data_IF_476538828260
#
_entry.id   IF_476538828260
#
_cell.length_a   1.000
_cell.length_b   1.000
_cell.length_c   1.000
_cell.angle_alpha   90.00
_cell.angle_beta   90.00
_cell.angle_gamma   90.00
#
_symmetry.space_group_name_H-M   'P 1'
#
loop_
_entity.id
_entity.type
_entity.pdbx_description
1 polymer ?
#
# COMPACT_ATOMS: atom_id res chain seq x y z
N UNK A 1 -19.24 20.49 6.74
CA UNK A 1 -19.82 19.60 5.16
C UNK A 1 -19.01 18.24 5.23
N UNK A 2 -18.62 17.19 5.64
CA UNK A 2 -17.67 15.97 5.31
C UNK A 2 -17.95 15.43 4.00
N UNK A 3 -16.61 15.25 2.84
CA UNK A 3 -17.05 14.77 1.30
C UNK A 3 -16.71 13.32 2.12
N UNK A 4 -17.57 12.41 1.51
CA UNK A 4 -17.13 10.98 1.59
C UNK A 4 -17.12 10.55 -0.01
N UNK A 5 -16.25 9.79 -0.40
CA UNK A 5 -16.09 8.82 -1.09
C UNK A 5 -16.52 7.23 -0.86
N UNK A 6 -17.32 6.93 -1.86
CA UNK A 6 -17.41 5.04 -1.88
C UNK A 6 -16.85 4.08 -2.73
N UNK A 7 -16.14 3.44 -2.24
CA UNK A 7 -15.80 2.03 -3.27
C UNK A 7 -16.46 1.18 -3.14
N UNK A 8 -16.55 0.64 -4.05
CA UNK A 8 -17.24 -0.63 -3.93
C UNK A 8 -17.61 -1.37 -5.84
N UNK A 9 -17.04 -2.72 -5.83
CA UNK A 9 -17.48 -3.36 -7.68
C UNK A 9 -18.69 -3.51 -8.13
N UNK A 10 -19.24 -3.22 -6.78
CA UNK A 10 -20.91 -3.93 -6.80
C UNK A 10 -21.95 -2.49 -7.17
N UNK A 11 -22.22 -2.19 -7.94
CA UNK A 11 -22.85 -1.21 -8.50
C UNK A 11 -24.29 -0.83 -7.51
N UNK A 12 -24.79 -2.09 -7.28
CA UNK A 12 -26.08 -2.22 -6.66
C UNK A 12 -25.46 -1.40 -5.34
N UNK A 13 -24.78 -1.87 -4.10
CA UNK A 13 -24.39 -1.46 -3.19
C UNK A 13 -23.99 -0.29 -3.26
N UNK A 14 -23.26 0.61 -4.02
CA UNK A 14 -23.09 2.05 -4.09
C UNK A 14 -24.24 3.21 -4.30
N UNK A 15 -25.28 2.52 -4.89
CA UNK A 15 -26.55 3.16 -5.37
C UNK A 15 -27.09 2.95 -4.26
N UNK A 16 -27.10 1.94 -3.28
CA UNK A 16 -27.97 1.73 -2.33
C UNK A 16 -27.43 2.61 -0.72
N UNK A 17 -26.09 2.74 -1.01
CA UNK A 17 -25.69 3.60 0.27
C UNK A 17 -26.11 5.16 -0.11
N UNK A 18 -25.89 5.54 -1.30
CA UNK A 18 -25.93 6.64 -1.78
C UNK A 18 -27.46 7.33 -1.58
N UNK A 19 -29.09 6.17 -1.35
CA UNK A 19 -29.97 6.76 -1.25
C UNK A 19 -30.79 6.43 -0.31
N UNK A 20 -29.71 5.33 0.63
CA UNK A 20 -30.62 4.65 1.79
C UNK A 20 -30.04 5.92 2.92
N UNK A 21 -28.93 6.24 2.71
CA UNK A 21 -28.27 7.13 4.00
C UNK A 21 -28.25 8.39 4.20
N UNK A 22 -29.14 9.08 5.02
CA UNK A 22 -29.24 10.76 5.30
C UNK A 22 -27.92 10.84 5.27
N UNK A 23 -27.35 11.06 4.31
CA UNK A 23 -26.04 11.85 4.88
C UNK A 23 -25.64 12.83 5.43
N UNK A 24 -26.92 13.74 4.51
CA UNK A 24 -27.18 15.63 4.64
C UNK A 24 -27.31 15.47 6.73
N UNK A 25 -27.76 14.90 7.26
CA UNK A 25 -28.46 14.78 8.74
C UNK A 25 -27.19 14.29 9.29
N UNK A 26 -26.15 13.74 8.94
CA UNK A 26 -24.70 14.22 9.59
C UNK A 26 -23.59 15.13 8.92
N UNK A 27 -24.12 15.91 8.83
CA UNK A 27 -22.97 17.03 8.04
C UNK A 27 -21.93 16.44 6.89
N UNK A 28 -22.72 15.22 6.36
CA UNK A 28 -21.88 14.43 5.38
C UNK A 28 -22.08 14.67 3.58
N UNK A 29 -21.44 14.69 2.53
CA UNK A 29 -22.25 15.02 1.20
C UNK A 29 -21.56 13.16 0.80
N UNK A 30 -21.78 12.62 -0.59
CA UNK A 30 -20.97 11.69 -1.58
C UNK A 30 -20.45 12.87 -2.20
N UNK A 31 -18.98 12.66 -2.37
CA UNK A 31 -18.59 13.46 -3.48
C UNK A 31 -17.73 12.91 -4.85
N UNK A 32 -18.06 11.31 -4.91
CA UNK A 32 -17.92 10.51 -6.06
C UNK A 32 -18.24 9.18 -5.54
N UNK A 33 -17.88 8.38 -6.53
CA UNK A 33 -17.88 6.96 -5.88
C UNK A 33 -17.03 5.49 -7.10
N UNK A 34 -16.44 5.20 -6.84
CA UNK A 34 -15.28 4.14 -7.39
C UNK A 34 -15.68 2.25 -7.77
N UNK A 35 -15.64 1.97 -8.57
CA UNK A 35 -15.99 0.95 -8.55
C UNK A 35 -14.57 -0.37 -8.51
N UNK A 36 -13.58 0.21 -8.05
CA UNK A 36 -12.09 -0.48 -8.00
C UNK A 36 -11.12 0.35 -7.00
N UNK A 37 -10.14 0.07 -6.60
CA UNK A 37 -9.07 1.18 -5.57
C UNK A 37 -8.15 1.15 -6.34
N UNK A 38 -8.01 0.73 -7.35
CA UNK A 38 -7.13 2.33 -7.79
C UNK A 38 -7.61 3.59 -8.95
N UNK A 39 -8.91 3.50 -8.93
CA UNK A 39 -9.97 4.32 -9.56
C UNK A 39 -10.49 5.33 -8.30
N UNK A 40 -10.64 4.36 -7.10
CA UNK A 40 -10.66 4.88 -5.70
C UNK A 40 -9.51 5.89 -5.06
N UNK A 41 -8.86 4.73 -5.24
CA UNK A 41 -7.09 5.56 -4.68
C UNK A 41 -6.93 7.20 -5.82
N UNK A 42 -7.16 7.06 -6.60
CA UNK A 42 -7.40 8.42 -7.42
C UNK A 42 -8.19 9.55 -7.35
N UNK A 43 -9.57 8.98 -7.03
CA UNK A 43 -10.32 9.88 -6.54
C UNK A 43 -9.99 10.52 -5.40
N UNK A 44 -9.49 9.40 -4.71
CA UNK A 44 -9.29 10.06 -3.03
C UNK A 44 -8.32 11.06 -3.21
N UNK A 45 -7.05 10.89 -3.59
CA UNK A 45 -5.97 11.71 -4.31
C UNK A 45 -6.88 13.07 -4.55
N UNK A 46 -7.27 13.14 -5.83
CA UNK A 46 -7.64 14.76 -6.29
C UNK A 46 -8.92 15.25 -5.71
N UNK A 47 -10.09 14.65 -4.77
CA UNK A 47 -10.83 15.24 -3.78
C UNK A 47 -10.64 15.00 -2.36
N UNK A 48 -9.52 14.68 -2.04
CA UNK A 48 -9.22 14.90 -0.72
C UNK A 48 -10.39 14.67 0.28
N UNK A 49 -11.38 13.46 0.79
CA UNK A 49 -12.18 13.39 1.33
C UNK A 49 -11.77 13.39 2.97
N UNK A 50 -13.10 13.31 3.86
CA UNK A 50 -12.92 13.71 4.92
C UNK A 50 -13.41 11.98 5.51
N UNK A 51 -14.06 10.98 4.74
CA UNK A 51 -14.45 9.84 4.76
C UNK A 51 -14.75 8.99 3.53
N UNK A 52 -14.53 7.54 3.78
CA UNK A 52 -14.47 6.56 2.56
C UNK A 52 -14.99 5.65 3.52
N UNK A 53 -15.92 5.06 2.49
CA UNK A 53 -16.53 3.56 2.94
C UNK A 53 -16.03 2.78 1.39
N UNK A 54 -15.17 1.44 1.93
CA UNK A 54 -14.80 0.87 0.81
C UNK A 54 -15.08 -0.71 1.53
N UNK A 55 -15.08 -1.57 0.60
CA UNK A 55 -14.94 -2.96 0.23
C UNK A 55 -13.50 -2.96 -0.04
N UNK A 56 -12.82 -4.47 0.76
CA UNK A 56 -11.85 -5.14 1.18
C UNK A 56 -11.40 -5.57 -0.52
N UNK A 57 -12.36 -6.82 -0.64
CA UNK A 57 -12.04 -7.62 -1.76
C UNK A 57 -12.95 -7.23 -2.69
N UNK A 58 -12.29 -6.57 -3.84
CA UNK A 58 -12.17 -5.85 -5.17
C UNK A 58 -11.51 -6.77 -5.90
N UNK A 59 -12.29 -7.73 -7.33
CA UNK A 59 -11.34 -7.52 -8.52
C UNK A 59 -9.83 -6.74 -8.80
N UNK A 60 -9.09 -8.04 -9.04
CA UNK A 60 -7.75 -7.54 -9.27
C UNK A 60 -6.85 -6.60 -8.36
N UNK A 61 -7.39 -6.36 -7.00
CA UNK A 61 -6.35 -5.82 -6.01
C UNK A 61 -6.86 -6.01 -4.72
N UNK A 62 -6.18 -6.69 -3.73
CA UNK A 62 -6.14 -6.12 -2.17
C UNK A 62 -6.60 -4.71 -1.79
N UNK A 63 -7.82 -4.72 -1.29
CA UNK A 63 -8.40 -3.40 -0.62
C UNK A 63 -7.49 -3.17 0.66
N UNK A 64 -6.77 -4.03 1.57
CA UNK A 64 -5.85 -3.61 2.29
C UNK A 64 -5.01 -2.89 1.97
N UNK A 65 -4.11 -3.26 1.18
CA UNK A 65 -2.93 -2.31 0.27
C UNK A 65 -3.27 -0.88 -0.01
N UNK A 66 -4.58 -0.80 -0.38
CA UNK A 66 -5.31 -0.03 -0.79
C UNK A 66 -5.79 0.82 0.28
N UNK A 67 -6.04 0.65 1.58
CA UNK A 67 -6.64 1.16 2.99
C UNK A 67 -4.89 1.77 3.52
N UNK A 68 -3.91 0.92 3.71
CA UNK A 68 -2.82 1.23 3.92
C UNK A 68 -1.69 2.09 3.62
N UNK A 69 -2.44 2.20 2.12
CA UNK A 69 -1.67 3.11 1.62
C UNK A 69 -2.60 4.61 1.65
N UNK A 70 -3.71 4.97 1.52
CA UNK A 70 -4.24 5.75 1.76
C UNK A 70 -4.12 6.33 2.89
N UNK A 71 -4.16 5.79 4.42
CA UNK A 71 -3.86 5.87 5.74
C UNK A 71 -2.65 6.49 5.60
N UNK A 72 -1.42 5.78 5.20
CA UNK A 72 -0.63 6.22 4.96
C UNK A 72 0.15 7.72 4.40
N UNK A 73 -0.80 8.09 3.46
CA UNK A 73 -0.87 9.57 3.11
C UNK A 73 -1.62 10.32 3.28
N UNK A 74 -2.79 9.49 3.87
CA UNK A 74 -3.71 10.70 4.28
C UNK A 74 -4.09 9.95 6.04
N UNK A 75 -3.48 10.68 6.94
CA UNK A 75 -3.84 10.26 8.21
C UNK A 75 -5.22 10.72 9.26
N UNK A 76 -5.32 11.46 8.49
CA UNK A 76 -7.16 12.45 8.89
C UNK A 76 -8.49 11.29 8.31
N UNK A 77 -8.04 10.59 7.44
CA UNK A 77 -8.82 9.97 6.31
C UNK A 77 -9.90 8.88 7.32
N UNK A 78 -10.85 8.99 7.76
CA UNK A 78 -11.86 8.13 8.45
C UNK A 78 -11.89 6.89 7.29
N UNK A 79 -11.95 5.75 7.17
CA UNK A 79 -12.21 4.37 6.37
C UNK A 79 -13.24 3.58 7.66
N UNK A 80 -13.87 3.13 6.56
CA UNK A 80 -15.40 2.00 6.96
C UNK A 80 -14.86 1.19 5.98
N UNK A 81 -14.67 -0.34 6.45
CA UNK A 81 -14.65 -0.95 5.96
C UNK A 81 -15.67 -1.92 5.46
N UNK A 82 -16.46 -2.23 4.43
CA UNK A 82 -18.15 -3.02 3.80
C UNK A 82 -17.30 -4.32 3.35
N UNK A 83 -17.55 -5.75 4.30
CA UNK A 83 -17.16 -6.68 3.08
C UNK A 83 -18.19 -8.01 3.38
N UNK A 84 -18.13 -8.81 2.69
CA UNK A 84 -19.06 -9.69 2.64
C UNK A 84 -18.23 -10.69 3.34
N UNK A 85 -17.04 -10.69 3.52
CA UNK A 85 -15.91 -12.23 4.26
C UNK A 85 -15.64 -11.86 5.75
N UNK A 86 -16.09 -13.01 6.17
CA UNK A 86 -15.90 -13.18 7.60
C UNK A 86 -14.53 -13.51 8.09
N UNK A 87 -13.64 -12.72 7.89
CA UNK A 87 -12.01 -13.65 7.85
C UNK A 87 -11.31 -12.78 9.30
N UNK A 88 -10.95 -13.54 9.90
CA UNK A 88 -10.36 -12.85 11.36
C UNK A 88 -8.87 -11.92 11.07
N UNK A 89 -7.92 -12.68 9.75
CA UNK A 89 -6.89 -12.06 9.41
C UNK A 89 -7.39 -10.51 8.78
N UNK A 90 -8.20 -10.21 8.46
CA UNK A 90 -8.85 -9.14 7.43
C UNK A 90 -9.49 -8.04 8.87
N UNK A 91 -9.66 -8.70 9.34
CA UNK A 91 -10.37 -7.79 10.31
C UNK A 91 -9.07 -7.33 11.49
N UNK A 92 -8.14 -7.72 11.58
CA UNK A 92 -7.10 -7.87 12.34
C UNK A 92 -6.31 -6.78 11.44
N UNK A 93 -5.64 -7.09 10.58
CA UNK A 93 -5.23 -6.13 9.97
C UNK A 93 -6.15 -4.80 9.49
N UNK A 94 -6.94 -4.77 9.21
CA UNK A 94 -7.86 -3.62 9.54
C UNK A 94 -7.53 -2.60 10.69
N UNK A 95 -7.86 -3.13 11.67
CA UNK A 95 -7.90 -2.69 12.75
C UNK A 95 -6.02 -1.81 13.25
N UNK A 96 -5.59 -2.71 12.87
CA UNK A 96 -3.78 -2.44 13.19
C UNK A 96 -3.68 -1.14 12.31
N UNK A 97 -4.55 -0.98 10.70
CA UNK A 97 -4.38 -0.33 10.13
C UNK A 97 -4.90 1.16 10.26
N UNK A 98 -6.17 1.18 11.67
CA UNK A 98 -6.57 2.44 11.97
C UNK A 98 -8.07 2.46 11.35
N UNK A 99 -8.58 1.38 10.52
CA UNK A 99 -9.44 1.61 10.13
C UNK A 99 -10.85 2.10 11.11
N UNK A 100 -11.68 2.93 11.32
CA UNK A 100 -12.30 3.13 11.78
C UNK A 100 -13.58 2.20 12.32
N UNK A 101 -14.39 1.44 11.27
CA UNK A 101 -15.25 0.51 11.11
C UNK A 101 -15.23 -0.79 11.22
N UNK A 102 -15.41 -2.02 10.90
CA UNK A 102 -15.28 -2.88 9.76
C UNK A 102 -16.86 -3.46 9.80
N UNK A 103 -17.73 -3.50 8.83
CA UNK A 103 -18.96 -3.71 8.92
C UNK A 103 -19.05 -5.05 7.65
N UNK A 104 -20.11 -6.23 8.01
CA UNK A 104 -19.99 -7.25 7.55
C UNK A 104 -21.38 -6.84 6.12
N UNK A 105 -21.66 -7.34 5.35
CA UNK A 105 -22.24 -7.18 4.63
C UNK A 105 -23.44 -8.25 4.22
N UNK A 106 -24.61 -8.87 4.56
CA UNK A 106 -25.31 -6.94 4.39
C UNK A 106 -25.14 -6.48 5.90
N UNK A 107 -24.84 -4.78 5.20
CA UNK A 107 -25.13 -4.20 6.71
C UNK A 107 -26.15 -3.71 7.29
N UNK A 108 -26.74 -4.02 8.58
CA UNK A 108 -27.47 -3.13 9.02
C UNK A 108 -27.55 -1.70 9.11
N UNK A 109 -28.83 -1.20 8.98
CA UNK A 109 -28.89 0.51 8.64
C UNK A 109 -27.98 1.14 10.13
N UNK A 110 -28.67 0.59 11.43
CA UNK A 110 -27.94 1.27 12.52
C UNK A 110 -26.74 1.23 12.67
N UNK A 111 -25.86 0.11 11.87
CA UNK A 111 -24.42 -0.05 11.91
C UNK A 111 -23.68 0.80 10.96
N UNK A 112 -24.39 1.29 9.97
CA UNK A 112 -23.73 2.37 8.73
C UNK A 112 -23.76 3.83 9.68
N UNK A 113 -25.35 4.06 10.44
CA UNK A 113 -25.61 5.36 10.97
C UNK A 113 -24.56 5.46 11.89
N UNK A 114 -24.18 4.53 12.84
CA UNK A 114 -23.18 4.70 13.64
C UNK A 114 -21.89 4.79 13.32
N UNK A 115 -21.50 4.14 12.50
CA UNK A 115 -19.94 4.20 11.36
C UNK A 115 -19.99 5.51 11.15
N UNK A 116 -20.94 6.22 10.44
CA UNK A 116 -20.98 7.82 10.14
C UNK A 116 -20.75 8.64 11.64
N UNK A 117 -21.62 8.41 12.36
CA UNK A 117 -21.64 9.59 13.57
C UNK A 117 -19.95 8.90 14.66
N UNK A 118 -19.66 7.64 14.15
CA UNK A 118 -18.34 8.00 15.16
C UNK A 118 -17.32 8.61 14.22
N UNK A 119 -17.23 8.77 12.85
CA UNK A 119 -16.33 9.07 11.72
C UNK A 119 -16.34 10.64 12.08
N UNK A 120 -17.96 11.22 11.85
CA UNK A 120 -17.78 13.04 11.94
C UNK A 120 -17.65 13.40 13.44
N UNK A 121 -17.92 12.69 14.89
CA UNK A 121 -16.79 12.87 15.71
C UNK A 121 -15.78 12.87 16.27
N UNK A 122 -15.41 11.56 15.44
CA UNK A 122 -13.66 11.87 15.86
C UNK A 122 -13.35 12.68 14.43
N UNK A 123 -14.08 12.89 13.29
CA UNK A 123 -12.58 14.39 13.15
C UNK A 123 -13.12 15.57 13.42
N UNK A 124 -14.91 16.15 14.14
CA UNK A 124 -15.17 17.35 15.03
C UNK A 124 -13.67 16.99 16.19
N UNK A 125 -13.44 16.50 16.64
CA UNK A 125 -12.77 16.13 17.88
C UNK A 125 -10.91 16.88 16.99
N UNK A 126 -10.64 16.59 15.95
CA UNK A 126 -9.27 17.02 15.44
C UNK A 126 -9.45 17.88 15.36
N UNK A 127 -8.15 19.06 16.19
CA UNK A 127 -7.88 20.09 15.96
C UNK A 127 -7.84 20.72 14.23
N UNK A 128 -8.31 21.64 14.41
CA UNK A 128 -8.98 22.44 12.99
C UNK A 128 -7.24 23.25 12.80
N UNK A 129 -6.60 22.14 11.96
CA UNK A 129 -5.35 22.15 11.09
C UNK A 129 -5.88 22.98 9.28
N UNK A 130 -5.26 24.19 9.25
CA UNK A 130 -5.43 25.23 8.19
C UNK A 130 -4.83 23.84 7.25
N UNK A 131 -5.77 23.26 6.15
CA UNK A 131 -5.26 22.57 4.98
C UNK A 131 -5.18 21.44 4.93
N UNK A 132 -5.07 20.52 3.80
CA UNK A 132 -4.34 19.42 3.54
C UNK A 132 -2.67 19.24 4.05
N UNK A 133 -1.79 20.44 4.23
CA UNK A 133 -0.70 20.31 3.65
C UNK A 133 0.33 20.97 4.87
N UNK A 134 -0.08 20.86 6.19
CA UNK A 134 0.63 21.57 7.23
C UNK A 134 0.71 20.84 8.50
N UNK A 135 -0.15 20.01 8.73
CA UNK A 135 -0.32 19.25 9.80
C UNK A 135 0.91 18.14 9.62
N UNK A 136 1.90 18.07 10.52
CA UNK A 136 2.44 16.71 10.74
C UNK A 136 2.11 15.87 11.51
N UNK A 137 0.76 15.51 11.53
CA UNK A 137 0.28 14.17 11.99
C UNK A 137 1.27 13.03 11.98
N UNK A 138 1.80 12.89 12.56
CA UNK A 138 2.31 11.35 12.73
C UNK A 138 2.10 10.41 11.60
N UNK A 139 2.56 9.71 10.63
CA UNK A 139 1.88 8.99 9.39
C UNK A 139 1.89 7.79 10.65
N UNK A 140 0.62 7.05 10.20
CA UNK A 140 0.54 5.89 11.09
C UNK A 140 1.79 5.17 10.94
N UNK A 141 2.50 4.94 11.75
CA UNK A 141 3.50 3.55 11.50
C UNK A 141 3.39 2.46 11.09
N UNK A 142 2.16 1.86 11.94
CA UNK A 142 1.49 0.83 11.16
C UNK A 142 1.11 0.36 9.99
N UNK A 143 0.49 1.71 9.29
CA UNK A 143 -0.11 2.15 7.49
C UNK A 143 1.41 1.74 6.69
N UNK A 144 2.21 2.61 7.30
CA UNK A 144 3.92 3.27 6.68
C UNK A 144 4.16 1.75 6.50
N UNK A 145 4.37 0.84 8.01
CA UNK A 145 5.32 -0.20 7.92
C UNK A 145 4.82 -1.66 6.45
N UNK A 146 3.61 -1.22 6.87
CA UNK A 146 2.60 -1.99 5.84
C UNK A 146 2.93 -1.89 4.40
N UNK A 147 2.73 -0.59 3.91
CA UNK A 147 3.15 -0.47 2.39
C UNK A 147 4.46 -1.11 2.00
N UNK A 148 5.65 -0.57 3.28
CA UNK A 148 7.00 -1.17 3.13
C UNK A 148 7.02 -2.88 2.75
N UNK A 149 6.22 -3.34 3.55
CA UNK A 149 6.29 -4.80 3.81
C UNK A 149 5.45 -5.38 2.30
N UNK A 150 4.96 -5.11 1.45
CA UNK A 150 4.34 -5.19 0.40
C UNK A 150 5.09 -4.81 -0.33
N UNK A 151 5.79 -3.78 -0.46
CA UNK A 151 6.56 -3.10 -1.56
C UNK A 151 7.96 -4.25 -1.35
N UNK A 152 8.60 -4.56 -0.54
CA UNK A 152 9.58 -5.59 -0.14
C UNK A 152 9.56 -7.01 -1.11
N UNK A 153 7.85 -7.27 -0.39
CA UNK A 153 7.40 -8.50 -1.11
C UNK A 153 7.23 -8.48 -2.24
N UNK A 154 7.12 -7.36 -3.38
CA UNK A 154 6.37 -7.31 -4.87
C UNK A 154 7.83 -7.61 -5.54
N UNK A 155 9.05 -6.38 -4.87
CA UNK A 155 11.00 -6.63 -5.28
C UNK A 155 11.31 -7.67 -5.37
N UNK A 156 10.98 -8.81 -4.32
CA UNK A 156 11.47 -10.50 -3.94
C UNK A 156 11.16 -11.42 -4.84
N UNK A 157 9.59 -10.85 -5.11
CA UNK A 157 9.45 -11.79 -6.70
C UNK A 157 9.52 -11.65 -7.57
N UNK A 158 9.77 -10.46 -8.19
CA UNK A 158 10.07 -9.50 -9.44
C UNK A 158 11.60 -9.45 -9.75
N UNK A 159 12.84 -9.63 -8.61
CA UNK A 159 13.45 -9.35 -8.46
C UNK A 159 14.66 -9.52 -10.00
N UNK A 160 14.73 -10.52 -10.06
CA UNK A 160 14.78 -10.46 -11.89
C UNK A 160 14.53 -9.99 -13.07
N UNK A 161 13.59 -9.19 -12.83
CA UNK A 161 12.95 -8.04 -13.59
C UNK A 161 13.73 -7.07 -13.43
N UNK A 162 13.36 -5.76 -14.53
CA UNK A 162 13.61 -4.81 -14.38
C UNK A 162 12.62 -3.58 -14.68
N UNK A 163 12.48 -4.04 -12.66
CA UNK A 163 11.40 -3.32 -12.19
C UNK A 163 11.75 -1.85 -11.72
N UNK A 164 11.02 -1.35 -11.85
CA UNK A 164 11.04 0.61 -11.55
C UNK A 164 10.09 0.96 -9.96
N UNK A 165 11.14 1.64 -9.30
CA UNK A 165 10.01 2.35 -8.18
C UNK A 165 8.80 2.72 -8.67
N UNK A 166 8.08 3.59 -9.91
CA UNK A 166 7.23 3.88 -9.66
C UNK A 166 6.17 2.21 -10.35
N UNK A 167 6.78 1.40 -10.70
CA UNK A 167 6.05 -0.24 -10.94
C UNK A 167 5.81 -0.67 -9.49
N UNK A 168 6.59 -0.20 -8.41
CA UNK A 168 6.32 -0.90 -7.17
C UNK A 168 5.42 0.17 -6.39
N UNK A 169 5.33 1.31 -6.46
CA UNK A 169 4.66 2.41 -5.92
C UNK A 169 3.03 1.77 -6.54
N UNK A 170 2.94 2.46 -7.68
CA UNK A 170 1.66 1.60 -8.31
C UNK A 170 1.37 0.33 -7.77
N UNK A 171 1.76 -0.63 -7.63
CA UNK A 171 1.35 -1.74 -7.14
C UNK A 171 1.03 -1.43 -5.54
N UNK A 172 1.98 -1.01 -4.52
CA UNK A 172 1.59 -0.39 -3.34
C UNK A 172 0.48 0.56 -3.26
N UNK A 173 -0.25 1.11 -4.46
CA UNK A 173 -1.31 2.31 -4.26
C UNK A 173 -0.58 3.79 -3.81
N UNK A 174 0.56 3.92 -3.81
CA UNK A 174 0.88 4.67 -3.19
C UNK A 174 2.25 6.13 -4.39
N UNK A 175 2.28 7.18 -3.95
CA UNK A 175 3.10 7.86 -4.97
C UNK A 175 4.21 7.13 -5.29
N UNK A 176 5.42 7.42 -6.08
CA UNK A 176 6.71 7.24 -5.84
C UNK A 176 7.18 7.82 -5.09
N UNK A 177 7.13 8.96 -4.67
CA UNK A 177 7.99 9.68 -3.81
C UNK A 177 7.57 9.86 -2.43
N UNK A 178 6.57 9.51 -2.44
CA UNK A 178 5.83 8.89 -0.79
C UNK A 178 6.45 7.50 -0.87
N UNK A 179 6.71 6.53 -1.22
CA UNK A 179 7.11 5.16 -1.36
C UNK A 179 8.32 5.52 -1.10
N UNK A 180 9.19 6.05 -1.71
CA UNK A 180 10.62 6.78 -1.79
C UNK A 180 10.86 6.95 -0.05
N UNK A 181 9.94 7.97 0.64
CA UNK A 181 10.09 8.30 1.98
C UNK A 181 10.24 7.34 2.39
N UNK A 182 9.03 6.25 2.61
CA UNK A 182 8.53 5.11 3.38
C UNK A 182 9.96 4.34 3.26
N UNK A 183 10.43 4.49 2.40
CA UNK A 183 11.58 2.73 2.24
C UNK A 183 13.06 3.45 3.04
N UNK A 184 12.62 4.57 2.43
CA UNK A 184 13.92 5.35 3.59
C UNK A 184 13.64 5.51 5.08
N UNK A 185 12.96 5.46 5.40
CA UNK A 185 12.51 6.02 6.47
C UNK A 185 12.38 4.36 7.11
N UNK A 186 11.85 3.60 7.00
CA UNK A 186 11.59 2.29 7.62
C UNK A 186 12.88 1.29 7.71
N UNK A 187 13.60 1.71 6.57
CA UNK A 187 15.02 0.78 5.89
C UNK A 187 16.51 1.15 5.99
N UNK A 188 16.37 2.04 6.17
CA UNK A 188 17.36 3.34 6.06
C UNK A 188 18.07 2.87 4.52
N UNK A 189 17.72 2.83 3.55
CA UNK A 189 18.07 2.52 2.13
C UNK A 189 17.03 3.09 1.00
N UNK A 190 18.00 3.25 -0.34
CA UNK A 190 17.00 3.46 -0.95
C UNK A 190 16.48 2.61 -1.99
N UNK A 191 15.83 2.27 -3.08
CA UNK A 191 15.32 1.52 -3.74
C UNK A 191 16.24 0.44 -4.55
N UNK A 192 17.03 1.19 -5.08
CA UNK A 192 18.59 0.49 -6.01
C UNK A 192 18.78 -0.26 -5.17
N UNK A 193 19.56 0.06 -3.97
CA UNK A 193 20.21 -0.41 -2.95
C UNK A 193 19.34 -2.18 -2.40
N UNK A 194 18.07 -1.81 -2.13
CA UNK A 194 17.67 -3.00 -1.97
C UNK A 194 17.37 -3.90 -2.98
N UNK A 195 17.18 -3.56 -4.19
CA UNK A 195 17.26 -4.57 -5.23
C UNK A 195 18.57 -4.87 -6.03
N UNK A 196 19.36 -4.33 -5.77
CA UNK A 196 20.93 -4.90 -5.78
C UNK A 196 21.09 -5.99 -4.50
N UNK A 197 20.63 -5.80 -3.49
CA UNK A 197 21.20 -6.82 -2.33
C UNK A 197 19.96 -7.84 -2.85
N UNK A 198 18.59 -7.71 -2.66
CA UNK A 198 17.69 -9.05 -3.04
C UNK A 198 19.03 -9.59 -4.42
N UNK A 199 18.79 -9.50 -5.68
CA UNK A 199 19.86 -9.69 -7.15
C UNK A 199 21.46 -10.44 -6.40
N UNK A 200 22.06 -10.03 -5.46
CA UNK A 200 23.40 -10.04 -4.96
C UNK A 200 22.88 -11.30 -4.27
N UNK A 201 22.06 -11.83 -2.97
CA UNK A 201 21.72 -12.96 -2.37
C UNK A 201 21.36 -13.75 -3.38
N UNK A 202 20.77 -13.69 -4.41
CA UNK A 202 20.00 -14.79 -5.16
C UNK A 202 21.20 -14.99 -6.28
N UNK A 203 22.08 -14.48 -6.46
CA UNK A 203 23.27 -14.94 -7.17
C UNK A 203 24.47 -15.47 -6.38
N UNK A 204 24.47 -15.45 -4.74
CA UNK A 204 25.01 -16.20 -4.03
C UNK A 204 24.63 -17.50 -4.15
N UNK A 205 23.68 -17.60 -4.27
CA UNK A 205 23.19 -19.24 -3.90
C UNK A 205 23.50 -19.80 -5.16
N UNK A 206 22.86 -19.15 -6.48
CA UNK A 206 23.45 -19.65 -7.96
C UNK A 206 24.89 -19.99 -7.97
N UNK A 207 25.66 -18.90 -7.46
CA UNK A 207 27.07 -19.17 -7.39
C UNK A 207 27.49 -20.72 -6.77
N UNK A 208 26.90 -21.37 -6.00
CA UNK A 208 26.94 -22.72 -5.94
C UNK A 208 26.55 -23.78 -6.32
N UNK A 209 26.41 -23.21 -7.76
CA UNK A 209 25.99 -24.21 -8.55
C UNK A 209 27.23 -24.13 -9.92
N UNK A 210 28.39 -25.23 -9.88
CA UNK A 210 29.44 -24.93 -10.89
C UNK A 210 29.47 -25.12 -11.93
N UNK A 211 28.19 -25.59 -12.54
CA UNK A 211 27.88 -25.59 -13.92
C UNK A 211 27.14 -24.44 -14.81
N UNK A 212 26.51 -23.36 -13.74
CA UNK A 212 26.48 -21.92 -14.24
C UNK A 212 28.19 -21.10 -14.07
N UNK A 213 27.99 -20.45 -15.45
CA UNK A 213 28.43 -19.37 -15.53
C UNK A 213 28.41 -17.75 -14.71
N UNK A 214 29.70 -17.39 -14.62
CA UNK A 214 29.55 -15.61 -13.94
C UNK A 214 28.32 -14.88 -14.70
N UNK A 215 28.11 -14.84 -16.30
CA UNK A 215 27.97 -13.98 -16.69
C UNK A 215 26.18 -14.48 -17.04
N UNK A 216 25.76 -16.19 -17.11
CA UNK A 216 24.29 -16.43 -16.41
C UNK A 216 23.47 -16.29 -15.77
N UNK A 217 24.68 -16.12 -14.73
CA UNK A 217 24.11 -15.45 -13.33
C UNK A 217 23.58 -14.07 -13.44
N UNK A 218 24.71 -13.40 -13.92
CA UNK A 218 24.06 -11.98 -13.66
C UNK A 218 23.05 -12.08 -14.48
N UNK A 219 22.97 -12.76 -15.63
CA UNK A 219 21.51 -12.24 -16.06
C UNK A 219 20.24 -12.79 -15.84
N UNK A 220 20.11 -13.79 -14.78
CA UNK A 220 19.15 -14.52 -14.57
C UNK A 220 18.96 -13.69 -13.14
N UNK A 221 19.80 -12.84 -12.46
CA UNK A 221 19.44 -12.12 -11.49
C UNK A 221 18.88 -10.94 -11.44
N UNK A 222 18.93 -10.50 -13.31
CA UNK A 222 18.54 -9.05 -13.63
C UNK A 222 19.81 -8.14 -13.62
N UNK A 223 20.79 -8.61 -14.04
CA UNK A 223 21.62 -7.49 -14.35
C UNK A 223 21.83 -6.81 -15.39
N UNK A 224 21.90 -5.64 -16.07
CA UNK A 224 22.04 -5.33 -17.03
C UNK A 224 23.14 -5.94 -17.86
N UNK A 225 24.27 -6.16 -17.24
CA UNK A 225 25.42 -6.33 -17.40
C UNK A 225 26.71 -6.79 -16.20
N UNK A 226 27.60 -7.79 -16.76
CA UNK A 226 28.45 -8.65 -15.84
C UNK A 226 29.17 -7.86 -14.90
N UNK A 227 29.63 -6.43 -15.48
CA UNK A 227 30.77 -5.86 -14.96
C UNK A 227 29.90 -4.78 -13.74
N UNK A 228 28.91 -4.46 -13.90
CA UNK A 228 27.94 -3.50 -12.92
C UNK A 228 27.59 -4.66 -11.51
N UNK A 229 27.08 -5.73 -12.45
CA UNK A 229 27.06 -7.20 -11.53
C UNK A 229 28.47 -7.38 -10.72
N UNK A 230 29.56 -7.24 -11.27
CA UNK A 230 30.82 -7.67 -10.50
C UNK A 230 30.97 -6.51 -9.50
N UNK A 231 30.74 -5.56 -9.63
CA UNK A 231 31.07 -4.26 -9.02
C UNK A 231 30.09 -4.10 -7.15
N UNK A 232 29.04 -4.70 -8.57
CA UNK A 232 27.81 -4.71 -7.22
C UNK A 232 28.56 -5.82 -5.93
N UNK A 233 28.30 -6.95 -6.80
CA UNK A 233 28.64 -8.34 -5.69
C UNK A 233 30.13 -7.67 -4.31
N UNK A 234 31.23 -7.62 -5.79
CA UNK A 234 32.45 -7.39 -4.48
C UNK A 234 31.81 -6.04 -3.58
N UNK A 235 30.61 -5.19 -4.40
CA UNK A 235 30.94 -4.03 -2.73
C UNK A 235 30.07 -4.91 -1.82
N UNK A 236 28.92 -5.07 -2.17
CA UNK A 236 28.26 -6.01 -1.16
C UNK A 236 28.87 -7.44 -0.21
N UNK A 237 29.69 -7.85 -1.00
CA UNK A 237 30.56 -9.31 -0.46
C UNK A 237 31.84 -9.06 -0.09
N UNK A 238 32.73 -7.96 -0.43
CA UNK A 238 34.24 -7.99 0.34
C UNK A 238 34.57 -8.95 -0.90
N UNK A 239 34.30 -9.74 -2.04
CA UNK A 239 34.91 -10.64 -2.89
C UNK A 239 34.02 -10.42 -4.52
N UNK A 240 35.00 -10.65 -5.26
CA UNK A 240 33.98 -10.61 -6.85
C UNK A 240 33.62 -11.94 -7.00
N UNK A 241 32.86 -12.23 -7.80
CA UNK A 241 32.00 -13.79 -8.05
C UNK A 241 32.94 -14.71 -8.01
N UNK A 242 34.00 -14.72 -8.75
CA UNK A 242 34.89 -16.06 -9.15
C UNK A 242 35.70 -15.93 -8.05
N UNK A 243 36.26 -15.06 -7.24
CA UNK A 243 36.98 -15.23 -5.87
C UNK A 243 36.34 -15.94 -5.02
N UNK A 244 34.37 -15.42 -4.89
CA UNK A 244 33.56 -16.23 -4.04
C UNK A 244 33.29 -16.89 -3.96
N UNK A 245 33.02 -17.76 -5.26
CA UNK A 245 33.03 -19.19 -5.84
C UNK A 245 34.43 -19.91 -5.37
N UNK A 246 35.44 -19.50 -5.64
CA UNK A 246 36.69 -20.67 -4.89
C UNK A 246 36.87 -20.42 -3.61
N UNK A 247 35.52 -20.15 -2.88
CA UNK A 247 36.21 -20.46 -1.42
C UNK A 247 34.67 -21.40 -0.84
N UNK A 248 34.07 -21.22 -1.67
CA UNK A 248 32.59 -22.81 -1.80
C UNK A 248 32.85 -23.89 -1.63
#
# INVERSE_FOLDING_TARGET
>A
MYSVILVDDEQVILQGLMRVLPWENYGCRVAGTASDGVEGAALIRKLRPAILFTDIRMPNRDGLSMVAALKSEFPRLQIAVLTAYRDFEYARQAIQLGVCRYLLKPSKMEELKEAIRFMTAALDAMPAGNGPEDTVLPESEAAGSFVVKAAMAFMERHYAERITLSQVADHVFVSQWHLSKLINRHLNKNFFDIMNQLRIQRARELLKDPALKVHEISDRVGFADVAHFSKNFKRLTGKSPVEYRARL
#
